data_IF_338633429103
#
_entry.id   IF_338633429103
#
_cell.length_a   1.000
_cell.length_b   1.000
_cell.length_c   1.000
_cell.angle_alpha   90.00
_cell.angle_beta   90.00
_cell.angle_gamma   90.00
#
_symmetry.space_group_name_H-M   'P 1'
#
loop_
_entity.id
_entity.type
_entity.pdbx_description
1 polymer ?
#
# COMPACT_ATOMS: atom_id res chain seq x y z
N UNK A 1 6.03 -6.57 3.41
CA UNK A 1 4.64 -6.45 3.15
C UNK A 1 3.77 -7.08 4.49
N UNK A 2 2.78 -6.19 5.11
CA UNK A 2 1.83 -6.94 5.75
C UNK A 2 0.54 -6.59 5.55
N UNK A 3 0.16 -6.24 4.61
CA UNK A 3 -1.17 -5.55 4.05
C UNK A 3 -0.83 -5.20 2.48
N UNK A 4 -2.37 -5.28 1.90
CA UNK A 4 -2.30 -4.99 0.15
C UNK A 4 -3.71 -4.98 0.16
N UNK A 5 -3.87 -3.74 -0.83
CA UNK A 5 -5.31 -3.69 -1.35
C UNK A 5 -4.92 -2.70 -2.85
N UNK A 6 -6.44 -3.45 -3.88
CA UNK A 6 -6.14 -3.16 -4.87
C UNK A 6 -7.87 -2.66 -5.38
N UNK A 7 -7.30 -0.96 -6.12
CA UNK A 7 -8.48 -0.45 -6.34
C UNK A 7 -9.59 -0.73 -7.05
N UNK A 8 -8.94 -1.53 -8.34
CA UNK A 8 -9.06 -1.70 -9.50
C UNK A 8 -8.58 -3.21 -9.78
N UNK A 9 -8.68 -3.81 -10.68
CA UNK A 9 -7.82 -5.01 -11.39
C UNK A 9 -6.36 -4.61 -11.74
N UNK A 10 -5.95 -3.14 -12.12
CA UNK A 10 -4.64 -2.40 -12.39
C UNK A 10 -3.58 -2.05 -11.55
N UNK A 11 -4.25 -1.79 -10.50
CA UNK A 11 -4.09 -0.16 -9.27
C UNK A 11 -4.22 -1.30 -8.28
N UNK A 12 -2.66 -1.38 -7.32
CA UNK A 12 -2.82 -1.52 -5.69
C UNK A 12 -1.70 -0.69 -5.30
N UNK A 13 -1.89 -0.96 -3.47
CA UNK A 13 -1.26 -0.12 -3.02
C UNK A 13 -0.91 -1.47 -1.77
N UNK A 14 0.19 -1.91 -0.92
CA UNK A 14 0.76 -3.02 -0.31
C UNK A 14 1.88 -1.51 0.57
N UNK A 15 1.49 -2.40 2.20
CA UNK A 15 2.63 -1.50 3.10
C UNK A 15 2.68 -2.50 3.98
N UNK A 16 4.04 -2.38 4.72
CA UNK A 16 4.78 -2.97 5.52
C UNK A 16 5.60 -2.49 6.56
N UNK A 17 6.93 -3.21 7.03
CA UNK A 17 7.76 -2.75 7.63
C UNK A 17 8.33 -1.27 7.35
N UNK A 18 9.01 -0.97 8.56
CA UNK A 18 9.80 0.14 8.58
C UNK A 18 8.90 1.44 7.22
N UNK A 19 7.94 1.44 7.13
CA UNK A 19 7.58 2.85 6.58
C UNK A 19 7.07 2.07 5.29
N UNK A 20 7.45 0.73 4.76
CA UNK A 20 6.98 0.40 3.55
C UNK A 20 5.81 1.08 2.55
N UNK A 21 5.81 1.42 1.27
CA UNK A 21 4.74 2.20 1.06
C UNK A 21 4.93 1.36 -0.32
N UNK A 22 4.42 0.61 -1.29
CA UNK A 22 4.80 0.47 -2.65
C UNK A 22 3.51 0.31 -3.49
N UNK A 23 3.15 0.67 -4.72
CA UNK A 23 2.31 0.71 -5.76
C UNK A 23 2.43 0.33 -6.89
N UNK A 24 1.35 -0.51 -7.45
CA UNK A 24 1.40 -1.23 -8.53
C UNK A 24 0.81 -0.48 -9.73
N UNK A 25 0.61 -0.42 -11.10
CA UNK A 25 -0.37 0.04 -12.03
C UNK A 25 -0.34 -1.03 -13.04
N UNK A 26 0.11 -2.49 -12.95
CA UNK A 26 0.32 -3.41 -13.88
C UNK A 26 0.08 -4.98 -13.36
N UNK A 27 -1.63 -5.62 -12.84
CA UNK A 27 -1.66 -6.21 -12.13
C UNK A 27 -1.29 -6.73 -11.27
N UNK A 28 -0.32 -6.48 -10.60
CA UNK A 28 0.79 -6.73 -9.38
C UNK A 28 1.78 -7.20 -9.83
N UNK A 29 2.11 -7.24 -11.16
CA UNK A 29 3.70 -7.70 -11.73
C UNK A 29 4.85 -6.50 -11.47
N UNK A 30 5.11 -5.41 -11.73
CA UNK A 30 5.64 -4.72 -10.97
C UNK A 30 5.10 -3.60 -9.71
N UNK A 31 6.19 -3.46 -8.84
CA UNK A 31 5.98 -2.55 -7.72
C UNK A 31 7.26 -1.32 -7.36
N UNK A 32 6.40 -0.28 -7.76
CA UNK A 32 7.34 1.03 -7.20
C UNK A 32 7.61 1.72 -5.76
N UNK A 33 8.28 1.97 -5.15
CA UNK A 33 8.12 2.19 -3.85
C UNK A 33 7.74 4.17 -3.89
N UNK A 34 6.84 4.01 -3.01
CA UNK A 34 6.35 5.62 -2.49
C UNK A 34 7.03 6.08 -1.65
N UNK A 35 6.99 7.37 -1.55
CA UNK A 35 7.13 8.28 0.01
C UNK A 35 6.17 7.96 1.13
N UNK A 36 7.10 7.69 1.97
CA UNK A 36 5.88 7.22 3.24
C UNK A 36 6.72 8.65 4.29
N UNK A 37 5.69 9.11 4.83
CA UNK A 37 5.35 9.81 6.01
C UNK A 37 6.55 9.58 7.46
N UNK A 38 6.36 8.47 7.68
CA UNK A 38 6.89 7.85 8.59
C UNK A 38 7.68 6.32 8.36
N UNK A 39 8.34 6.23 9.34
CA UNK A 39 9.48 4.81 9.29
C UNK A 39 8.90 3.63 10.53
N UNK A 40 7.63 4.24 10.55
CA UNK A 40 6.72 2.80 11.84
C UNK A 40 6.25 1.95 10.64
N UNK A 41 6.33 0.38 11.28
CA UNK A 41 5.61 -0.39 10.45
C UNK A 41 4.12 0.03 10.44
N UNK A 42 3.92 -0.20 9.04
CA UNK A 42 2.30 -0.34 8.77
C UNK A 42 2.00 -1.66 8.34
N UNK A 43 0.56 -2.11 9.55
CA UNK A 43 0.14 -3.29 9.73
C UNK A 43 -0.84 -3.66 8.99
N UNK A 44 -1.53 -2.73 8.44
CA UNK A 44 -2.85 -2.37 7.95
C UNK A 44 -3.68 -1.53 6.75
N UNK A 45 -4.11 -2.01 6.41
CA UNK A 45 -5.00 -1.19 5.39
C UNK A 45 -6.13 -0.96 5.61
N UNK A 46 -7.09 0.37 5.75
CA UNK A 46 -8.54 0.43 5.62
C UNK A 46 -8.45 1.13 4.73
N UNK A 47 -9.99 0.76 4.02
CA UNK A 47 -10.89 1.43 2.68
C UNK A 47 -11.73 1.71 2.51
N UNK A 48 -12.04 3.25 2.26
CA UNK A 48 -13.63 3.81 2.38
C UNK A 48 -13.46 4.55 1.21
N UNK A 49 -14.32 4.05 0.05
CA UNK A 49 -14.78 4.70 -1.07
C UNK A 49 -13.15 4.49 -1.73
N UNK A 50 -12.78 6.26 -2.44
CA UNK A 50 -11.33 6.43 -3.28
C UNK A 50 -10.63 6.50 -2.24
N UNK A 51 -10.84 6.50 -0.80
CA UNK A 51 -9.66 6.90 0.58
C UNK A 51 -9.19 5.34 0.88
N UNK A 52 -7.95 5.39 1.05
CA UNK A 52 -7.17 4.34 1.52
C UNK A 52 -6.28 4.78 2.90
N UNK A 53 -5.87 4.59 4.15
CA UNK A 53 -5.45 4.68 5.31
C UNK A 53 -4.37 3.87 5.56
N UNK A 54 -3.37 4.14 6.09
CA UNK A 54 -2.30 2.39 6.35
C UNK A 54 -2.36 2.95 7.60
N UNK A 55 -2.54 1.66 8.63
CA UNK A 55 -2.57 1.96 10.20
C UNK A 55 -1.36 0.98 10.13
N UNK A 56 -1.16 1.55 12.15
CA UNK A 56 0.28 1.15 12.71
C UNK A 56 0.12 -0.48 13.15
#
# INVERSE_FOLDING_TARGET
MRAIHFFDAQNGIAVGLGGEIIRTSDPGLTWTAQPSPTTNSLLGLFARDNLLIAVP
#
